data_IF_649966520859
#
_entry.id   IF_649966520859
#
_cell.length_a   1.000
_cell.length_b   1.000
_cell.length_c   1.000
_cell.angle_alpha   90.00
_cell.angle_beta   90.00
_cell.angle_gamma   90.00
#
_symmetry.space_group_name_H-M   'P 1'
#
loop_
_entity.id
_entity.type
_entity.pdbx_description
1 polymer ?
2 polymer ?
3 polymer ?
4 polymer ?
5 non-polymer ?
6 non-polymer ?
7 non-polymer ?
8 non-polymer ?
9 non-polymer ?
10 non-polymer ?
11 non-polymer ?
12 non-polymer ?
13 water ?
#
loop_
_entity_poly.entity_id
_entity_poly.type
_entity_poly.pdbx_seq_one_letter_code
_entity_poly.pdbx_strand_id
2 'polydeoxyribonucleotide' '(DC)(DG)(DG)(DC)(DA)(DT)(DA)(DC)(DG)' ?
3 'polydeoxyribonucleotide' '(DC)(DG)(DT)(DA)(8OG)' ?
4 'polydeoxyribonucleotide' '(DG)(DC)(DC)(DG)' ?
#
# COMPACT_ATOMS: atom_id res chain seq x y z
N UNK A 11 -0.23 -1.74 28.22
CA UNK A 11 -1.34 -1.06 27.58
C UNK A 11 -1.09 -0.77 26.09
N UNK A 12 -0.32 -1.63 25.43
CA UNK A 12 -0.19 -1.62 23.99
C UNK A 12 -0.93 -2.84 23.43
N UNK A 13 -2.04 -2.67 22.72
CA UNK A 13 -2.76 -3.85 22.19
C UNK A 13 -1.92 -4.59 21.15
N UNK A 14 -2.24 -5.86 20.94
CA UNK A 14 -1.38 -6.67 20.08
C UNK A 14 -1.65 -6.47 18.59
N UNK A 15 -2.85 -6.06 18.21
CA UNK A 15 -3.20 -5.87 16.81
C UNK A 15 -3.10 -4.41 16.44
N UNK A 16 -2.59 -4.13 15.24
CA UNK A 16 -2.38 -2.73 14.87
C UNK A 16 -3.70 -1.99 14.70
N UNK A 17 -4.79 -2.70 14.40
CA UNK A 17 -6.08 -2.05 14.23
C UNK A 17 -6.74 -1.67 15.56
N UNK A 18 -6.15 -2.04 16.68
CA UNK A 18 -6.66 -1.70 18.01
C UNK A 18 -6.03 -0.44 18.59
N UNK A 19 -5.13 0.23 17.86
CA UNK A 19 -4.45 1.39 18.39
C UNK A 19 -4.25 2.43 17.30
N UNK A 20 -4.34 3.71 17.64
CA UNK A 20 -4.03 4.76 16.64
C UNK A 20 -2.55 4.77 16.28
N UNK A 21 -2.29 4.90 14.99
CA UNK A 21 -0.93 5.03 14.47
C UNK A 21 -0.89 6.26 13.58
N UNK A 22 -0.30 7.35 14.04
CA UNK A 22 -0.24 8.56 13.23
C UNK A 22 0.83 8.42 12.17
N UNK A 23 0.77 9.35 11.21
CA UNK A 23 1.71 9.32 10.09
C UNK A 23 3.12 9.65 10.54
N UNK A 24 3.27 10.64 11.40
CA UNK A 24 4.56 11.00 11.97
C UNK A 24 4.55 10.66 13.45
N UNK A 25 5.72 10.30 13.97
CA UNK A 25 5.76 9.75 15.32
C UNK A 25 7.12 10.05 15.95
N UNK A 26 7.46 9.30 17.01
CA UNK A 26 8.58 9.63 17.88
C UNK A 26 9.68 8.59 17.86
N UNK A 27 9.61 7.63 16.94
CA UNK A 27 10.58 6.55 16.90
C UNK A 27 10.95 6.22 15.46
N UNK A 28 11.09 7.25 14.64
CA UNK A 28 11.25 7.08 13.20
C UNK A 28 12.47 6.23 12.86
N UNK A 29 13.62 6.55 13.44
CA UNK A 29 14.83 5.83 13.10
C UNK A 29 14.77 4.36 13.47
N UNK A 30 14.21 4.06 14.65
CA UNK A 30 14.08 2.67 15.05
C UNK A 30 13.12 1.91 14.15
N UNK A 31 11.97 2.52 13.82
CA UNK A 31 11.02 1.82 12.97
C UNK A 31 11.59 1.59 11.58
N UNK A 32 12.38 2.53 11.07
CA UNK A 32 12.96 2.38 9.74
C UNK A 32 13.93 1.20 9.70
N UNK A 33 14.71 1.01 10.76
CA UNK A 33 15.65 -0.09 10.82
C UNK A 33 14.92 -1.43 10.80
N UNK A 34 13.88 -1.57 11.63
CA UNK A 34 13.12 -2.81 11.62
C UNK A 34 12.45 -3.05 10.27
N UNK A 35 12.03 -1.98 9.58
CA UNK A 35 11.40 -2.17 8.27
C UNK A 35 12.41 -2.59 7.21
N UNK A 36 13.69 -2.26 7.36
CA UNK A 36 14.72 -2.83 6.48
C UNK A 36 14.77 -4.33 6.63
N UNK A 37 14.80 -4.81 7.88
CA UNK A 37 14.84 -6.26 8.09
C UNK A 37 13.58 -6.93 7.58
N UNK A 38 12.43 -6.27 7.72
CA UNK A 38 11.18 -6.83 7.21
C UNK A 38 11.25 -6.99 5.70
N UNK A 39 11.70 -5.94 5.02
CA UNK A 39 11.82 -5.95 3.56
C UNK A 39 12.77 -7.05 3.12
N UNK A 40 13.92 -7.17 3.79
CA UNK A 40 14.87 -8.22 3.44
C UNK A 40 14.28 -9.60 3.64
N UNK A 41 13.53 -9.80 4.72
CA UNK A 41 12.84 -11.07 4.93
C UNK A 41 11.92 -11.39 3.77
N UNK A 42 11.17 -10.39 3.29
CA UNK A 42 10.32 -10.61 2.14
C UNK A 42 11.09 -10.98 0.90
N UNK A 43 12.27 -10.38 0.72
CA UNK A 43 13.05 -10.70 -0.46
C UNK A 43 13.51 -12.16 -0.45
N UNK A 44 13.55 -12.79 0.73
CA UNK A 44 13.95 -14.18 0.83
C UNK A 44 12.76 -15.12 0.97
N UNK A 45 11.55 -14.59 0.94
CA UNK A 45 10.38 -15.44 1.03
C UNK A 45 10.00 -15.83 2.44
N UNK A 46 10.47 -15.09 3.44
CA UNK A 46 10.17 -15.38 4.84
C UNK A 46 9.04 -14.45 5.27
N UNK A 47 7.81 -14.83 4.91
CA UNK A 47 6.66 -13.96 5.15
C UNK A 47 6.34 -13.82 6.63
N UNK A 48 6.61 -14.87 7.43
CA UNK A 48 6.37 -14.76 8.86
C UNK A 48 7.33 -13.79 9.52
N UNK A 49 8.62 -13.89 9.21
CA UNK A 49 9.59 -12.94 9.72
C UNK A 49 9.23 -11.52 9.28
N UNK A 50 8.86 -11.35 8.01
CA UNK A 50 8.48 -10.01 7.52
C UNK A 50 7.35 -9.43 8.36
N UNK A 51 6.34 -10.24 8.65
CA UNK A 51 5.21 -9.76 9.44
C UNK A 51 5.63 -9.34 10.83
N UNK A 52 6.50 -10.13 11.49
CA UNK A 52 6.91 -9.76 12.85
C UNK A 52 7.70 -8.46 12.84
N UNK A 53 8.64 -8.28 11.91
CA UNK A 53 9.42 -7.05 11.87
C UNK A 53 8.53 -5.85 11.54
N UNK A 54 7.56 -6.04 10.62
CA UNK A 54 6.59 -4.98 10.33
C UNK A 54 5.75 -4.63 11.55
N UNK A 55 5.29 -5.66 12.27
CA UNK A 55 4.46 -5.43 13.46
C UNK A 55 5.27 -4.73 14.56
N UNK A 56 6.51 -5.16 14.77
CA UNK A 56 7.34 -4.51 15.78
C UNK A 56 7.61 -3.06 15.41
N UNK A 57 7.92 -2.79 14.15
CA UNK A 57 8.09 -1.42 13.69
C UNK A 57 6.84 -0.61 13.96
N UNK A 58 5.67 -1.17 13.66
CA UNK A 58 4.41 -0.46 13.82
C UNK A 58 4.12 -0.16 15.28
N UNK A 59 4.51 -1.07 16.19
CA UNK A 59 4.30 -0.81 17.61
C UNK A 59 5.04 0.46 18.02
N UNK A 60 6.25 0.65 17.52
CA UNK A 60 7.02 1.84 17.86
C UNK A 60 6.39 3.10 17.30
N UNK A 61 5.74 3.00 16.13
CA UNK A 61 5.05 4.15 15.57
C UNK A 61 3.89 4.58 16.45
N UNK A 62 3.32 3.64 17.21
CA UNK A 62 2.16 3.94 18.03
C UNK A 62 2.52 4.45 19.43
N UNK A 63 3.80 4.47 19.78
CA UNK A 63 4.19 4.91 21.12
C UNK A 63 4.07 6.43 21.24
N UNK A 64 3.80 6.92 22.45
CA UNK A 64 3.60 8.37 22.65
C UNK A 64 4.88 9.17 22.82
N UNK A 65 6.05 8.52 22.86
CA UNK A 65 7.30 9.25 23.02
C UNK A 65 8.44 8.35 22.58
N UNK A 66 9.65 8.88 22.51
CA UNK A 66 10.78 8.08 22.05
C UNK A 66 11.15 6.99 23.04
N UNK A 67 11.54 5.84 22.50
CA UNK A 67 12.22 4.82 23.28
C UNK A 67 13.67 5.28 23.49
N UNK A 68 14.07 5.38 24.76
CA UNK A 68 15.43 5.74 25.12
C UNK A 68 16.20 4.64 25.83
N UNK A 69 15.53 3.62 26.34
CA UNK A 69 16.19 2.58 27.12
C UNK A 69 15.55 1.24 26.77
N UNK A 70 16.36 0.18 26.80
CA UNK A 70 15.87 -1.13 26.40
C UNK A 70 14.69 -1.56 27.26
N UNK A 71 14.74 -1.20 28.55
CA UNK A 71 13.69 -1.39 29.53
C UNK A 71 12.29 -1.09 29.03
N UNK A 72 12.16 -0.05 28.20
CA UNK A 72 10.85 0.37 27.73
C UNK A 72 10.25 -0.57 26.70
N UNK A 73 11.00 -1.55 26.20
CA UNK A 73 10.42 -2.57 25.32
C UNK A 73 9.76 -3.71 26.06
N UNK A 74 10.02 -3.86 27.35
CA UNK A 74 9.47 -5.00 28.06
C UNK A 74 7.95 -4.89 28.09
N UNK A 75 7.29 -5.99 27.77
CA UNK A 75 5.86 -6.00 27.70
C UNK A 75 5.28 -5.53 26.39
N UNK A 76 6.06 -4.92 25.51
CA UNK A 76 5.50 -4.52 24.23
C UNK A 76 5.31 -5.74 23.34
N UNK A 77 4.16 -5.87 22.67
CA UNK A 77 3.96 -7.02 21.79
C UNK A 77 4.88 -6.96 20.58
N UNK A 78 5.29 -8.14 20.12
CA UNK A 78 6.11 -8.35 18.92
C UNK A 78 7.57 -7.99 19.12
N UNK A 79 7.99 -7.73 20.35
CA UNK A 79 9.42 -7.54 20.66
C UNK A 79 9.94 -8.72 21.45
N UNK A 80 10.72 -9.57 20.76
CA UNK A 80 11.45 -10.64 21.39
C UNK A 80 12.96 -10.42 21.29
N UNK A 81 13.74 -11.49 21.30
CA UNK A 81 15.19 -11.35 21.37
C UNK A 81 15.73 -10.61 20.15
N UNK A 82 15.22 -10.90 18.95
CA UNK A 82 15.82 -10.33 17.74
C UNK A 82 15.52 -8.84 17.61
N UNK A 83 14.24 -8.46 17.64
CA UNK A 83 13.89 -7.06 17.50
C UNK A 83 14.41 -6.21 18.65
N UNK A 84 14.46 -6.78 19.86
CA UNK A 84 15.02 -6.05 20.99
C UNK A 84 16.51 -5.82 20.81
N UNK A 85 17.25 -6.81 20.28
CA UNK A 85 18.67 -6.62 20.05
C UNK A 85 18.92 -5.52 19.02
N UNK A 86 18.09 -5.48 17.97
CA UNK A 86 18.23 -4.42 16.98
C UNK A 86 18.07 -3.05 17.63
N UNK A 87 17.03 -2.88 18.44
CA UNK A 87 16.82 -1.59 19.11
C UNK A 87 17.97 -1.30 20.07
N UNK A 88 18.41 -2.30 20.83
CA UNK A 88 19.49 -2.08 21.79
C UNK A 88 20.72 -1.52 21.10
N UNK A 89 21.08 -2.07 19.94
CA UNK A 89 22.30 -1.64 19.26
C UNK A 89 22.14 -0.23 18.70
N UNK A 90 20.96 0.10 18.20
CA UNK A 90 20.73 1.47 17.74
C UNK A 90 20.76 2.45 18.90
N UNK A 91 20.23 2.06 20.06
CA UNK A 91 20.24 2.95 21.21
C UNK A 91 21.66 3.16 21.74
N UNK A 92 22.46 2.09 21.75
CA UNK A 92 23.80 2.19 22.35
C UNK A 92 24.82 2.75 21.36
N UNK A 93 24.69 2.45 20.07
CA UNK A 93 25.73 2.79 19.10
C UNK A 93 25.27 3.64 17.93
N UNK A 94 23.97 3.86 17.77
CA UNK A 94 23.46 4.63 16.66
C UNK A 94 23.34 3.87 15.36
N UNK A 95 23.82 2.63 15.31
CA UNK A 95 23.69 1.78 14.13
C UNK A 95 23.56 0.34 14.59
N UNK A 96 22.88 -0.46 13.78
CA UNK A 96 22.75 -1.90 13.99
C UNK A 96 23.53 -2.61 12.89
N UNK A 97 24.51 -3.43 13.30
CA UNK A 97 25.39 -4.05 12.32
C UNK A 97 24.60 -4.91 11.33
N UNK A 98 23.62 -5.68 11.83
CA UNK A 98 22.83 -6.51 10.93
C UNK A 98 22.13 -5.67 9.86
N UNK A 99 21.52 -4.56 10.29
CA UNK A 99 20.82 -3.68 9.36
C UNK A 99 21.78 -3.10 8.34
N UNK A 100 22.97 -2.67 8.78
CA UNK A 100 23.92 -2.10 7.83
C UNK A 100 24.40 -3.15 6.83
N UNK A 101 24.62 -4.38 7.31
CA UNK A 101 25.02 -5.45 6.40
C UNK A 101 23.97 -5.69 5.34
N UNK A 102 22.69 -5.73 5.72
CA UNK A 102 21.62 -5.86 4.73
C UNK A 102 21.69 -4.71 3.73
N UNK A 103 21.77 -3.48 4.24
CA UNK A 103 21.75 -2.30 3.39
C UNK A 103 22.83 -2.36 2.32
N UNK A 104 24.02 -2.81 2.71
CA UNK A 104 25.17 -2.83 1.81
C UNK A 104 25.19 -4.03 0.88
N UNK A 105 24.33 -5.02 1.09
CA UNK A 105 24.44 -6.25 0.36
C UNK A 105 23.97 -6.08 -1.08
N UNK A 106 24.65 -6.77 -1.98
CA UNK A 106 24.27 -6.76 -3.39
C UNK A 106 22.89 -7.36 -3.58
N UNK A 107 22.58 -8.41 -2.81
CA UNK A 107 21.28 -9.04 -2.91
C UNK A 107 20.16 -8.07 -2.54
N UNK A 108 20.29 -7.40 -1.39
CA UNK A 108 19.25 -6.47 -0.98
C UNK A 108 19.10 -5.33 -1.99
N UNK A 109 20.21 -4.73 -2.42
CA UNK A 109 20.13 -3.58 -3.31
C UNK A 109 19.48 -3.95 -4.64
N UNK A 110 19.83 -5.12 -5.18
CA UNK A 110 19.30 -5.49 -6.49
C UNK A 110 17.85 -5.93 -6.41
N UNK A 111 17.50 -6.74 -5.39
CA UNK A 111 16.10 -7.09 -5.21
C UNK A 111 15.24 -5.85 -5.00
N UNK A 112 15.77 -4.85 -4.27
CA UNK A 112 15.01 -3.64 -4.07
C UNK A 112 14.80 -2.90 -5.38
N UNK A 113 15.87 -2.77 -6.16
CA UNK A 113 15.79 -2.13 -7.48
C UNK A 113 14.79 -2.85 -8.39
N UNK A 114 14.88 -4.17 -8.46
CA UNK A 114 14.06 -4.91 -9.40
C UNK A 114 12.59 -4.93 -8.97
N UNK A 115 12.33 -5.15 -7.67
CA UNK A 115 10.93 -5.23 -7.23
C UNK A 115 10.23 -3.89 -7.29
N UNK A 116 10.97 -2.77 -7.34
CA UNK A 116 10.35 -1.47 -7.46
C UNK A 116 9.88 -1.19 -8.89
N UNK A 117 10.27 -2.03 -9.86
CA UNK A 117 9.75 -1.91 -11.21
C UNK A 117 8.30 -2.39 -11.25
N UNK A 118 7.42 -1.60 -11.86
CA UNK A 118 6.04 -2.00 -12.06
C UNK A 118 5.99 -3.20 -13.01
N UNK A 119 5.42 -4.31 -12.54
CA UNK A 119 5.37 -5.55 -13.30
C UNK A 119 6.35 -6.61 -12.85
N UNK A 120 7.20 -6.29 -11.88
CA UNK A 120 8.20 -7.20 -11.34
C UNK A 120 7.90 -7.41 -9.86
N UNK A 121 7.66 -8.65 -9.47
CA UNK A 121 7.53 -9.01 -8.07
C UNK A 121 8.77 -9.72 -7.55
N UNK A 122 8.66 -10.18 -6.30
CA UNK A 122 9.80 -10.83 -5.65
C UNK A 122 10.23 -12.06 -6.45
N UNK A 123 9.28 -12.86 -6.93
CA UNK A 123 9.68 -14.08 -7.61
C UNK A 123 10.42 -13.78 -8.91
N UNK A 124 9.99 -12.76 -9.66
CA UNK A 124 10.68 -12.46 -10.90
C UNK A 124 12.06 -11.85 -10.62
N UNK A 125 12.13 -10.88 -9.71
CA UNK A 125 13.40 -10.28 -9.31
C UNK A 125 14.39 -11.35 -8.86
N UNK A 126 13.93 -12.30 -8.06
CA UNK A 126 14.82 -13.35 -7.58
C UNK A 126 15.35 -14.20 -8.72
N UNK A 127 14.50 -14.51 -9.70
CA UNK A 127 14.96 -15.31 -10.82
C UNK A 127 16.01 -14.55 -11.64
N UNK A 128 15.74 -13.27 -11.91
CA UNK A 128 16.71 -12.43 -12.61
C UNK A 128 18.03 -12.35 -11.84
N UNK A 129 17.95 -12.22 -10.51
CA UNK A 129 19.16 -12.15 -9.70
C UNK A 129 20.00 -13.41 -9.86
N UNK A 130 19.34 -14.56 -9.79
CA UNK A 130 20.05 -15.83 -9.94
C UNK A 130 20.60 -16.00 -11.36
N UNK A 131 19.96 -15.40 -12.35
CA UNK A 131 20.48 -15.41 -13.71
C UNK A 131 21.68 -14.47 -13.88
N UNK A 132 22.01 -13.67 -12.87
CA UNK A 132 23.17 -12.82 -12.93
C UNK A 132 22.89 -11.36 -13.25
N UNK A 133 21.63 -10.98 -13.44
CA UNK A 133 21.28 -9.60 -13.77
C UNK A 133 21.34 -8.73 -12.52
N UNK A 134 21.77 -7.48 -12.71
CA UNK A 134 21.97 -6.58 -11.57
C UNK A 134 21.49 -5.15 -11.80
N UNK A 135 21.34 -4.68 -13.03
CA UNK A 135 20.99 -3.28 -13.29
C UNK A 135 19.80 -3.19 -14.23
N UNK A 136 19.16 -2.01 -14.24
CA UNK A 136 18.06 -1.79 -15.16
C UNK A 136 18.54 -1.90 -16.60
N UNK A 137 19.75 -1.41 -16.88
CA UNK A 137 20.25 -1.55 -18.25
C UNK A 137 20.50 -3.02 -18.60
N UNK A 138 20.83 -3.87 -17.62
CA UNK A 138 20.89 -5.30 -17.89
C UNK A 138 19.55 -5.80 -18.41
N UNK A 139 18.46 -5.27 -17.87
CA UNK A 139 17.14 -5.72 -18.27
C UNK A 139 16.75 -5.17 -19.63
N UNK A 140 17.13 -3.92 -19.90
CA UNK A 140 16.80 -3.31 -21.18
C UNK A 140 17.54 -3.96 -22.33
N UNK A 141 18.63 -4.68 -22.06
CA UNK A 141 19.40 -5.34 -23.11
C UNK A 141 18.79 -6.66 -23.58
N UNK A 142 17.70 -7.12 -22.97
CA UNK A 142 17.05 -8.36 -23.38
C UNK A 142 15.53 -8.19 -23.29
N UNK A 143 14.97 -7.27 -24.06
CA UNK A 143 13.57 -6.84 -23.84
C UNK A 143 12.54 -7.84 -24.32
N UNK A 144 12.88 -8.74 -25.24
CA UNK A 144 11.92 -9.78 -25.64
C UNK A 144 11.61 -10.71 -24.48
N UNK A 145 12.44 -10.68 -23.43
CA UNK A 145 12.19 -11.41 -22.20
C UNK A 145 11.19 -10.75 -21.27
N UNK A 146 10.76 -9.53 -21.57
CA UNK A 146 9.93 -8.75 -20.67
C UNK A 146 8.47 -8.82 -21.07
N UNK A 147 7.58 -8.83 -20.08
CA UNK A 147 6.17 -8.65 -20.37
C UNK A 147 5.92 -7.21 -20.80
N UNK A 148 4.78 -6.97 -21.45
CA UNK A 148 4.47 -5.60 -21.85
C UNK A 148 4.28 -4.71 -20.62
N UNK A 149 3.76 -5.26 -19.52
CA UNK A 149 3.67 -4.49 -18.28
C UNK A 149 5.05 -4.12 -17.76
N UNK A 150 5.99 -5.06 -17.82
CA UNK A 150 7.36 -4.79 -17.39
C UNK A 150 8.07 -3.79 -18.31
N UNK A 151 7.80 -3.87 -19.62
CA UNK A 151 8.37 -2.89 -20.53
C UNK A 151 7.92 -1.49 -20.15
N UNK A 152 6.65 -1.35 -19.80
CA UNK A 152 6.11 -0.06 -19.38
C UNK A 152 6.74 0.40 -18.08
N UNK A 153 6.84 -0.51 -17.11
CA UNK A 153 7.45 -0.14 -15.84
C UNK A 153 8.89 0.30 -16.00
N UNK A 154 9.62 -0.34 -16.91
CA UNK A 154 11.02 0.00 -17.13
C UNK A 154 11.17 1.31 -17.89
N UNK A 155 10.38 1.48 -18.98
CA UNK A 155 10.42 2.75 -19.71
C UNK A 155 10.13 3.92 -18.78
N UNK A 156 9.14 3.77 -17.90
CA UNK A 156 8.66 4.86 -17.05
C UNK A 156 9.29 4.86 -15.66
N UNK A 157 10.31 4.06 -15.44
CA UNK A 157 10.80 3.84 -14.09
C UNK A 157 11.28 5.13 -13.44
N UNK A 158 11.98 5.97 -14.20
CA UNK A 158 12.52 7.20 -13.64
C UNK A 158 11.41 8.10 -13.11
N UNK A 159 10.40 8.37 -13.95
CA UNK A 159 9.28 9.19 -13.50
C UNK A 159 8.57 8.54 -12.32
N UNK A 160 8.40 7.22 -12.37
CA UNK A 160 7.63 6.59 -11.31
C UNK A 160 8.37 6.56 -9.99
N UNK A 161 9.68 6.86 -10.02
CA UNK A 161 10.49 6.95 -8.83
C UNK A 161 10.39 8.31 -8.15
N UNK A 162 9.80 9.31 -8.82
CA UNK A 162 9.64 10.67 -8.31
C UNK A 162 8.35 10.78 -7.52
N UNK A 163 8.33 11.37 -6.33
CA UNK A 163 7.08 11.43 -5.58
C UNK A 163 6.01 12.29 -6.24
N UNK A 164 4.76 11.80 -6.13
CA UNK A 164 3.56 12.56 -6.46
C UNK A 164 3.28 13.53 -5.33
N UNK A 165 2.95 14.78 -5.68
CA UNK A 165 2.58 15.78 -4.67
C UNK A 165 1.06 15.96 -4.59
N UNK A 166 0.59 16.51 -3.48
CA UNK A 166 -0.83 16.75 -3.32
C UNK A 166 -1.38 17.70 -4.39
N UNK A 167 -0.57 18.66 -4.87
CA UNK A 167 -0.98 19.46 -6.03
C UNK A 167 -1.27 18.58 -7.25
N UNK A 168 -0.45 17.55 -7.47
CA UNK A 168 -0.67 16.66 -8.59
C UNK A 168 -2.01 15.94 -8.45
N UNK A 169 -2.36 15.55 -7.22
CA UNK A 169 -3.54 14.75 -6.98
C UNK A 169 -4.79 15.50 -7.39
N UNK A 170 -4.89 16.78 -6.98
CA UNK A 170 -6.08 17.57 -7.27
C UNK A 170 -6.31 17.67 -8.77
N UNK A 171 -5.23 17.86 -9.54
CA UNK A 171 -5.34 17.95 -10.99
C UNK A 171 -5.79 16.62 -11.59
N UNK A 172 -5.23 15.50 -11.14
CA UNK A 172 -5.67 14.21 -11.66
C UNK A 172 -7.12 13.93 -11.27
N UNK A 173 -7.50 14.29 -10.03
CA UNK A 173 -8.87 14.01 -9.62
C UNK A 173 -9.86 14.70 -10.54
N UNK A 174 -9.54 15.92 -10.98
CA UNK A 174 -10.42 16.66 -11.85
C UNK A 174 -10.57 15.98 -13.20
N UNK A 175 -9.46 15.47 -13.77
CA UNK A 175 -9.61 14.85 -15.09
C UNK A 175 -10.33 13.52 -14.97
N UNK A 176 -10.14 12.79 -13.86
CA UNK A 176 -10.86 11.52 -13.68
C UNK A 176 -12.34 11.79 -13.50
N UNK A 177 -12.70 12.82 -12.73
CA UNK A 177 -14.12 13.15 -12.57
C UNK A 177 -14.77 13.50 -13.90
N UNK A 178 -14.04 14.20 -14.78
CA UNK A 178 -14.62 14.56 -16.06
C UNK A 178 -14.97 13.31 -16.86
N UNK A 179 -14.04 12.36 -16.94
CA UNK A 179 -14.31 11.13 -17.68
C UNK A 179 -15.41 10.32 -17.03
N UNK A 180 -15.38 10.23 -15.70
CA UNK A 180 -16.38 9.46 -14.97
C UNK A 180 -17.77 10.05 -15.17
N UNK A 181 -17.86 11.38 -15.18
CA UNK A 181 -19.14 12.03 -15.37
C UNK A 181 -19.75 11.77 -16.74
N UNK A 182 -18.91 11.72 -17.78
CA UNK A 182 -19.41 11.34 -19.10
C UNK A 182 -19.76 9.86 -19.15
N UNK A 183 -18.97 9.03 -18.48
CA UNK A 183 -19.22 7.60 -18.52
C UNK A 183 -20.53 7.24 -17.81
N UNK A 184 -20.80 7.87 -16.68
CA UNK A 184 -22.01 7.59 -15.93
C UNK A 184 -22.35 8.80 -15.07
N UNK A 185 -23.23 9.68 -15.56
CA UNK A 185 -23.64 10.82 -14.76
C UNK A 185 -24.09 10.40 -13.37
N UNK A 186 -23.63 11.17 -12.37
CA UNK A 186 -23.91 10.87 -10.99
C UNK A 186 -22.89 10.00 -10.30
N UNK A 187 -21.98 9.40 -11.04
CA UNK A 187 -20.95 8.60 -10.41
C UNK A 187 -19.99 9.53 -9.68
N UNK A 188 -19.40 9.03 -8.60
CA UNK A 188 -18.54 9.83 -7.75
C UNK A 188 -17.13 9.26 -7.72
N UNK A 189 -16.18 10.13 -7.39
CA UNK A 189 -14.77 9.77 -7.33
C UNK A 189 -14.27 10.18 -5.95
N UNK A 190 -13.71 9.21 -5.21
CA UNK A 190 -13.19 9.43 -3.87
C UNK A 190 -11.70 9.13 -3.83
N UNK A 191 -10.92 10.06 -3.29
CA UNK A 191 -9.49 9.86 -3.12
C UNK A 191 -9.26 8.90 -1.96
N UNK A 192 -8.50 7.84 -2.22
CA UNK A 192 -8.19 6.86 -1.19
C UNK A 192 -6.68 6.74 -1.00
N UNK A 193 -6.22 5.56 -0.59
CA UNK A 193 -4.79 5.35 -0.40
C UNK A 193 -4.12 6.29 0.60
N UNK A 194 -2.82 6.47 0.41
CA UNK A 194 -2.01 7.20 1.38
C UNK A 194 -2.40 8.65 1.53
N UNK A 195 -2.81 9.30 0.45
CA UNK A 195 -3.24 10.70 0.55
C UNK A 195 -4.45 10.84 1.47
N UNK A 196 -5.34 9.85 1.50
CA UNK A 196 -6.46 9.96 2.42
C UNK A 196 -6.01 9.79 3.88
N UNK A 197 -4.89 9.09 4.11
CA UNK A 197 -4.32 9.00 5.45
C UNK A 197 -3.51 10.24 5.84
N UNK A 198 -3.44 11.25 4.97
CA UNK A 198 -2.78 12.50 5.29
C UNK A 198 -1.40 12.68 4.71
N UNK A 199 -0.93 11.74 3.89
CA UNK A 199 0.39 11.88 3.31
C UNK A 199 0.41 13.11 2.41
N UNK A 200 1.54 13.82 2.42
CA UNK A 200 1.74 14.94 1.53
C UNK A 200 2.38 14.55 0.22
N UNK A 201 2.94 13.33 0.15
CA UNK A 201 3.50 12.78 -1.07
C UNK A 201 3.04 11.33 -1.20
N UNK A 202 3.22 10.77 -2.40
CA UNK A 202 2.93 9.37 -2.60
C UNK A 202 3.64 8.84 -3.83
N UNK A 203 3.63 7.50 -3.95
CA UNK A 203 4.17 6.82 -5.13
C UNK A 203 3.11 6.57 -6.19
N UNK A 204 1.84 6.85 -5.89
CA UNK A 204 0.76 6.68 -6.85
C UNK A 204 -0.42 7.45 -6.28
N UNK A 205 -1.50 7.46 -7.03
CA UNK A 205 -2.76 8.04 -6.60
C UNK A 205 -3.82 6.97 -6.74
N UNK A 206 -4.69 6.84 -5.73
CA UNK A 206 -5.72 5.81 -5.66
C UNK A 206 -7.09 6.46 -5.63
N UNK A 207 -7.98 6.03 -6.54
CA UNK A 207 -9.33 6.57 -6.59
C UNK A 207 -10.36 5.46 -6.54
N UNK A 208 -11.44 5.69 -5.80
CA UNK A 208 -12.55 4.75 -5.68
C UNK A 208 -13.80 5.38 -6.24
N UNK A 209 -14.45 4.64 -7.13
CA UNK A 209 -15.54 5.15 -7.94
C UNK A 209 -16.79 4.36 -7.61
N UNK A 210 -17.91 5.05 -7.40
CA UNK A 210 -19.16 4.34 -7.20
C UNK A 210 -20.31 5.19 -7.74
N UNK A 211 -21.54 4.74 -7.53
CA UNK A 211 -22.72 5.45 -7.96
C UNK A 211 -23.81 5.23 -6.91
N UNK A 212 -24.61 6.24 -6.56
CA UNK A 212 -25.56 6.07 -5.44
C UNK A 212 -26.68 5.07 -5.70
N UNK A 213 -26.91 4.69 -6.95
CA UNK A 213 -27.97 3.72 -7.29
C UNK A 213 -27.31 2.37 -7.55
N UNK A 214 -27.55 1.43 -6.63
CA UNK A 214 -26.96 0.09 -6.70
C UNK A 214 -27.20 -0.54 -8.07
N UNK A 215 -26.13 -1.04 -8.68
CA UNK A 215 -26.16 -1.66 -9.98
C UNK A 215 -25.76 -0.75 -11.13
N UNK A 216 -25.91 0.57 -10.97
CA UNK A 216 -25.56 1.46 -12.06
C UNK A 216 -24.08 1.46 -12.36
N UNK A 217 -23.25 1.06 -11.40
CA UNK A 217 -21.82 1.05 -11.60
C UNK A 217 -21.34 -0.15 -12.40
N UNK A 218 -22.21 -1.13 -12.66
CA UNK A 218 -21.79 -2.29 -13.44
C UNK A 218 -21.30 -1.82 -14.80
N UNK A 219 -20.15 -2.33 -15.23
CA UNK A 219 -19.63 -2.00 -16.55
C UNK A 219 -18.99 -0.64 -16.68
N UNK A 220 -18.75 0.04 -15.56
CA UNK A 220 -18.32 1.45 -15.60
C UNK A 220 -16.85 1.60 -15.98
N UNK A 221 -15.97 0.77 -15.44
CA UNK A 221 -14.53 1.04 -15.59
C UNK A 221 -14.07 1.02 -17.05
N UNK A 222 -14.50 0.07 -17.88
CA UNK A 222 -14.10 0.14 -19.30
C UNK A 222 -14.50 1.45 -19.96
N UNK A 223 -15.69 1.96 -19.62
CA UNK A 223 -16.16 3.23 -20.18
C UNK A 223 -15.31 4.39 -19.71
N UNK A 224 -14.90 4.36 -18.45
CA UNK A 224 -14.00 5.38 -17.93
C UNK A 224 -12.64 5.30 -18.62
N UNK A 225 -12.09 4.10 -18.75
CA UNK A 225 -10.73 4.05 -19.29
C UNK A 225 -10.74 4.40 -20.76
N UNK A 226 -11.77 4.00 -21.50
CA UNK A 226 -11.79 4.35 -22.92
C UNK A 226 -11.81 5.86 -23.12
N UNK A 227 -12.53 6.57 -22.24
CA UNK A 227 -12.58 8.01 -22.33
C UNK A 227 -11.26 8.66 -21.93
N UNK A 228 -10.61 8.17 -20.87
CA UNK A 228 -9.31 8.73 -20.52
C UNK A 228 -8.29 8.50 -21.63
N UNK A 229 -8.33 7.32 -22.25
CA UNK A 229 -7.40 7.01 -23.33
C UNK A 229 -7.64 7.91 -24.53
N UNK A 230 -8.91 8.15 -24.87
CA UNK A 230 -9.22 9.02 -26.00
C UNK A 230 -8.76 10.46 -25.74
N UNK A 231 -8.71 10.87 -24.47
CA UNK A 231 -8.19 12.19 -24.14
C UNK A 231 -6.67 12.24 -24.13
N UNK A 232 -6.00 11.15 -24.45
CA UNK A 232 -4.55 11.16 -24.52
C UNK A 232 -3.85 11.09 -23.18
N UNK A 233 -4.54 10.69 -22.14
CA UNK A 233 -4.02 10.77 -20.78
C UNK A 233 -3.40 9.47 -20.29
N UNK A 234 -3.58 8.36 -21.00
CA UNK A 234 -3.19 7.05 -20.52
C UNK A 234 -1.95 6.60 -21.27
N UNK A 235 -0.83 6.52 -20.55
CA UNK A 235 0.39 6.00 -21.16
C UNK A 235 0.42 4.48 -21.16
N UNK A 236 -0.24 3.86 -20.17
CA UNK A 236 -0.27 2.42 -20.06
C UNK A 236 -1.51 2.00 -19.27
N UNK A 237 -2.17 0.95 -19.75
CA UNK A 237 -3.10 0.19 -18.91
C UNK A 237 -3.28 -1.17 -19.56
N UNK A 238 -3.90 -2.09 -18.81
CA UNK A 238 -3.91 -3.47 -19.25
C UNK A 238 -4.87 -3.74 -20.41
N UNK A 239 -5.74 -2.79 -20.77
CA UNK A 239 -6.75 -3.06 -21.79
C UNK A 239 -6.71 -2.07 -22.97
N UNK A 258 -14.66 -7.40 -18.90
CA UNK A 258 -15.18 -6.73 -17.71
C UNK A 258 -14.09 -6.66 -16.65
N UNK A 259 -13.99 -5.54 -15.95
CA UNK A 259 -13.00 -5.43 -14.88
C UNK A 259 -13.43 -4.32 -13.93
N UNK A 260 -12.85 -4.35 -12.73
CA UNK A 260 -13.19 -3.38 -11.69
C UNK A 260 -11.99 -2.73 -11.02
N UNK A 261 -10.77 -3.13 -11.35
CA UNK A 261 -9.56 -2.49 -10.89
C UNK A 261 -8.68 -2.24 -12.10
N UNK A 262 -8.16 -1.02 -12.22
CA UNK A 262 -7.27 -0.66 -13.32
C UNK A 262 -6.00 -0.04 -12.74
N UNK A 263 -4.85 -0.60 -13.12
CA UNK A 263 -3.54 -0.15 -12.66
C UNK A 263 -2.91 0.54 -13.85
N UNK A 264 -2.91 1.86 -13.86
CA UNK A 264 -2.48 2.51 -15.08
C UNK A 264 -1.40 3.55 -14.79
N UNK A 265 -0.79 4.01 -15.87
CA UNK A 265 0.20 5.07 -15.87
C UNK A 265 -0.41 6.22 -16.65
N UNK A 266 -0.52 7.38 -15.99
CA UNK A 266 -1.18 8.58 -16.50
C UNK A 266 -0.13 9.60 -16.92
N UNK A 267 -0.50 10.46 -17.89
CA UNK A 267 0.31 11.63 -18.22
C UNK A 267 -0.15 12.80 -17.36
N UNK A 268 0.74 13.31 -16.49
CA UNK A 268 0.37 14.45 -15.68
C UNK A 268 1.12 15.70 -16.10
N UNK A 269 0.42 16.82 -16.34
CA UNK A 269 1.10 18.06 -16.69
C UNK A 269 2.16 18.49 -15.68
N UNK A 270 3.22 19.10 -16.22
CA UNK A 270 4.33 19.72 -15.50
C UNK A 270 4.66 21.02 -16.23
N UNK A 271 5.49 21.89 -15.65
CA UNK A 271 5.90 23.10 -16.38
C UNK A 271 6.55 22.78 -17.73
N UNK A 272 5.90 23.19 -18.82
CA UNK A 272 6.45 22.98 -20.15
C UNK A 272 6.55 21.55 -20.60
N UNK A 273 6.00 20.61 -19.85
CA UNK A 273 6.13 19.20 -20.20
C UNK A 273 5.12 18.38 -19.42
N UNK A 274 5.50 17.16 -19.02
CA UNK A 274 4.61 16.26 -18.29
C UNK A 274 5.47 15.20 -17.64
N UNK A 275 4.85 14.40 -16.77
CA UNK A 275 5.52 13.25 -16.19
C UNK A 275 4.52 12.12 -16.04
N UNK A 276 5.07 10.90 -16.03
CA UNK A 276 4.27 9.69 -15.83
C UNK A 276 3.98 9.49 -14.35
N UNK A 277 2.74 9.12 -14.04
CA UNK A 277 2.29 8.89 -12.67
C UNK A 277 1.46 7.63 -12.62
N UNK A 278 1.69 6.81 -11.60
CA UNK A 278 0.84 5.64 -11.39
C UNK A 278 -0.48 6.08 -10.77
N UNK A 279 -1.58 5.59 -11.33
CA UNK A 279 -2.92 5.86 -10.84
C UNK A 279 -3.67 4.54 -10.80
N UNK A 280 -4.33 4.24 -9.69
CA UNK A 280 -5.22 3.09 -9.57
C UNK A 280 -6.67 3.58 -9.54
N UNK A 281 -7.51 2.95 -10.35
CA UNK A 281 -8.93 3.23 -10.39
C UNK A 281 -9.67 1.96 -10.01
N UNK A 282 -10.61 2.08 -9.08
CA UNK A 282 -11.38 0.96 -8.56
C UNK A 282 -12.85 1.33 -8.60
N UNK A 283 -13.70 0.36 -8.94
CA UNK A 283 -15.14 0.57 -8.92
C UNK A 283 -15.76 -0.38 -7.91
N UNK A 284 -16.72 0.11 -7.13
CA UNK A 284 -17.44 -0.72 -6.20
C UNK A 284 -18.91 -0.33 -6.23
N UNK A 285 -19.83 -1.29 -6.05
CA UNK A 285 -21.23 -0.90 -5.84
C UNK A 285 -21.37 -0.17 -4.52
N UNK A 286 -22.38 0.68 -4.42
CA UNK A 286 -22.48 1.52 -3.24
C UNK A 286 -22.68 0.66 -1.98
N UNK A 287 -23.32 -0.49 -2.09
CA UNK A 287 -23.45 -1.39 -0.93
C UNK A 287 -22.10 -1.83 -0.40
N UNK A 288 -21.09 -1.97 -1.27
CA UNK A 288 -19.77 -2.40 -0.84
C UNK A 288 -18.82 -1.24 -0.60
N UNK A 289 -19.25 -0.02 -0.88
CA UNK A 289 -18.33 1.12 -0.90
C UNK A 289 -17.61 1.28 0.42
N UNK A 290 -18.26 1.15 1.59
CA UNK A 290 -17.51 1.31 2.86
C UNK A 290 -16.39 0.30 3.02
N UNK A 291 -16.62 -0.94 2.57
CA UNK A 291 -15.58 -1.97 2.65
C UNK A 291 -14.44 -1.68 1.71
N UNK A 292 -14.75 -1.21 0.50
CA UNK A 292 -13.71 -0.87 -0.46
C UNK A 292 -12.93 0.35 -0.01
N UNK A 293 -13.62 1.35 0.54
CA UNK A 293 -12.96 2.53 1.05
C UNK A 293 -12.01 2.18 2.18
N UNK A 294 -12.45 1.32 3.11
CA UNK A 294 -11.59 0.87 4.19
C UNK A 294 -10.35 0.17 3.65
N UNK A 295 -10.55 -0.79 2.74
CA UNK A 295 -9.42 -1.54 2.24
C UNK A 295 -8.43 -0.68 1.47
N UNK A 296 -8.93 0.15 0.56
CA UNK A 296 -8.06 0.96 -0.28
C UNK A 296 -7.44 2.15 0.45
N UNK A 297 -7.94 2.51 1.63
CA UNK A 297 -7.31 3.56 2.42
C UNK A 297 -6.11 3.04 3.22
N UNK A 298 -6.04 1.73 3.50
CA UNK A 298 -4.86 1.15 4.12
C UNK A 298 -4.68 1.60 5.55
N UNK A 299 -3.44 1.59 6.05
CA UNK A 299 -2.26 1.05 5.37
C UNK A 299 -2.33 -0.45 5.08
N UNK A 300 -1.37 -0.97 4.32
CA UNK A 300 -1.35 -2.40 4.05
C UNK A 300 -1.31 -3.21 5.34
N UNK A 301 -0.42 -2.86 6.26
CA UNK A 301 -0.37 -3.60 7.51
C UNK A 301 -1.66 -3.45 8.29
N UNK A 302 -2.26 -2.25 8.28
CA UNK A 302 -3.51 -2.06 9.00
C UNK A 302 -4.59 -3.00 8.47
N UNK A 303 -4.65 -3.18 7.15
CA UNK A 303 -5.70 -4.04 6.58
C UNK A 303 -5.45 -5.51 6.90
N UNK A 304 -4.19 -5.95 6.82
CA UNK A 304 -3.86 -7.32 7.19
C UNK A 304 -4.21 -7.59 8.64
N UNK A 305 -3.90 -6.64 9.52
CA UNK A 305 -4.18 -6.82 10.93
C UNK A 305 -5.68 -6.77 11.20
N UNK A 306 -6.41 -5.91 10.49
CA UNK A 306 -7.86 -5.85 10.65
C UNK A 306 -8.52 -7.15 10.22
N UNK A 307 -8.09 -7.70 9.10
CA UNK A 307 -8.68 -8.96 8.63
C UNK A 307 -8.29 -10.11 9.54
N UNK A 308 -7.06 -10.08 10.08
CA UNK A 308 -6.66 -11.12 11.03
C UNK A 308 -7.48 -11.02 12.31
N UNK A 309 -7.65 -9.79 12.81
CA UNK A 309 -8.46 -9.55 14.00
C UNK A 309 -9.88 -10.04 13.78
N UNK A 310 -10.49 -9.65 12.65
CA UNK A 310 -11.84 -10.08 12.32
C UNK A 310 -11.99 -11.59 12.43
N UNK A 311 -11.12 -12.32 11.74
CA UNK A 311 -11.25 -13.77 11.67
C UNK A 311 -10.89 -14.43 13.00
N UNK A 312 -9.74 -14.07 13.56
CA UNK A 312 -9.25 -14.83 14.71
C UNK A 312 -9.91 -14.39 16.02
N UNK A 313 -10.28 -13.12 16.17
CA UNK A 313 -10.90 -12.69 17.42
C UNK A 313 -12.43 -12.65 17.38
N UNK A 314 -13.02 -12.39 16.20
CA UNK A 314 -14.47 -12.26 16.08
C UNK A 314 -15.13 -13.34 15.23
N UNK A 315 -14.35 -14.19 14.57
CA UNK A 315 -14.95 -15.25 13.77
C UNK A 315 -15.68 -14.75 12.55
N UNK A 316 -15.29 -13.59 12.05
CA UNK A 316 -15.89 -12.96 10.88
C UNK A 316 -14.83 -12.79 9.80
N UNK A 317 -15.25 -12.91 8.54
CA UNK A 317 -14.35 -12.90 7.39
C UNK A 317 -14.50 -11.58 6.65
N UNK A 318 -13.43 -10.79 6.63
CA UNK A 318 -13.43 -9.44 6.09
C UNK A 318 -12.62 -9.36 4.80
N UNK A 319 -13.18 -8.68 3.80
CA UNK A 319 -12.37 -8.28 2.65
C UNK A 319 -12.85 -6.92 2.16
N UNK A 320 -12.41 -6.53 0.97
CA UNK A 320 -12.74 -5.20 0.49
C UNK A 320 -14.12 -5.14 -0.15
N UNK A 321 -14.85 -6.26 -0.10
CA UNK A 321 -16.22 -6.32 -0.59
C UNK A 321 -17.27 -6.47 0.51
N UNK A 322 -16.89 -6.89 1.70
CA UNK A 322 -17.89 -7.18 2.70
C UNK A 322 -17.29 -7.85 3.92
N UNK A 323 -18.20 -8.20 4.83
CA UNK A 323 -17.88 -8.82 6.12
C UNK A 323 -18.89 -9.95 6.31
N UNK A 324 -18.39 -11.17 6.39
CA UNK A 324 -19.22 -12.37 6.34
C UNK A 324 -19.20 -13.10 7.67
N UNK A 325 -20.40 -13.42 8.17
CA UNK A 325 -20.54 -14.30 9.34
C UNK A 325 -20.67 -15.72 8.83
N UNK A 326 -19.63 -16.56 8.96
CA UNK A 326 -19.71 -17.92 8.40
C UNK A 326 -20.64 -18.85 9.17
N UNK A 327 -21.11 -18.45 10.37
CA UNK A 327 -22.05 -19.28 11.10
C UNK A 327 -23.48 -19.05 10.63
N UNK A 328 -23.94 -17.80 10.58
CA UNK A 328 -25.26 -17.56 10.03
C UNK A 328 -25.27 -17.52 8.50
N UNK A 329 -24.10 -17.45 7.88
CA UNK A 329 -24.02 -17.39 6.42
C UNK A 329 -24.65 -16.10 5.90
N UNK A 330 -24.33 -14.99 6.56
CA UNK A 330 -24.90 -13.69 6.23
C UNK A 330 -23.81 -12.65 6.14
N UNK A 331 -24.04 -11.66 5.27
CA UNK A 331 -23.16 -10.50 5.11
C UNK A 331 -23.68 -9.34 5.94
N UNK A 332 -22.76 -8.62 6.56
CA UNK A 332 -23.11 -7.41 7.29
C UNK A 332 -23.34 -6.27 6.30
N UNK A 333 -24.42 -5.54 6.49
CA UNK A 333 -24.63 -4.32 5.72
C UNK A 333 -23.85 -3.22 6.41
N UNK A 334 -23.23 -2.36 5.64
CA UNK A 334 -22.49 -1.26 6.22
C UNK A 334 -22.81 -0.04 5.39
N UNK A 335 -23.14 1.06 6.04
CA UNK A 335 -23.33 2.33 5.37
C UNK A 335 -22.15 3.27 5.53
N UNK A 336 -21.16 2.89 6.37
CA UNK A 336 -20.03 3.74 6.66
C UNK A 336 -18.88 2.89 7.18
N UNK A 337 -17.68 3.43 7.12
CA UNK A 337 -16.55 2.80 7.82
C UNK A 337 -16.85 2.69 9.31
N UNK A 338 -17.50 3.70 9.89
CA UNK A 338 -17.88 3.64 11.29
C UNK A 338 -18.68 2.37 11.60
N UNK A 339 -19.60 2.00 10.69
CA UNK A 339 -20.37 0.77 10.88
C UNK A 339 -19.45 -0.44 11.00
N UNK A 340 -18.42 -0.48 10.16
CA UNK A 340 -17.56 -1.66 10.10
C UNK A 340 -16.76 -1.81 11.39
N UNK A 341 -16.17 -0.71 11.87
CA UNK A 341 -15.50 -0.77 13.16
C UNK A 341 -16.45 -1.23 14.26
N UNK A 342 -17.67 -0.73 14.27
CA UNK A 342 -18.63 -1.15 15.29
C UNK A 342 -18.94 -2.63 15.16
N UNK A 343 -19.12 -3.11 13.93
CA UNK A 343 -19.39 -4.53 13.70
C UNK A 343 -18.31 -5.40 14.32
N UNK A 344 -17.05 -4.95 14.24
CA UNK A 344 -15.91 -5.69 14.74
C UNK A 344 -15.61 -5.39 16.20
N UNK A 345 -16.39 -4.56 16.87
CA UNK A 345 -16.10 -4.26 18.26
C UNK A 345 -14.82 -3.49 18.47
N UNK A 346 -14.46 -2.63 17.51
CA UNK A 346 -13.24 -1.84 17.60
C UNK A 346 -13.58 -0.37 17.74
N UNK A 347 -12.76 0.37 18.47
CA UNK A 347 -12.98 1.80 18.50
C UNK A 347 -12.57 2.40 17.16
N UNK A 348 -13.35 3.36 16.68
CA UNK A 348 -13.16 3.94 15.37
C UNK A 348 -11.83 4.66 15.30
N UNK A 349 -11.14 4.47 14.18
CA UNK A 349 -9.92 5.18 13.88
C UNK A 349 -10.09 5.93 12.57
N UNK A 350 -9.87 7.24 12.54
CA UNK A 350 -9.92 7.95 11.27
C UNK A 350 -8.73 7.56 10.40
N UNK A 351 -8.81 7.80 9.10
CA UNK A 351 -7.74 7.38 8.17
C UNK A 351 -6.35 7.80 8.61
N UNK A 352 -6.25 9.01 9.18
CA UNK A 352 -4.93 9.51 9.56
C UNK A 352 -4.36 8.79 10.77
N UNK A 353 -5.11 7.90 11.42
CA UNK A 353 -4.57 7.08 12.50
C UNK A 353 -4.47 5.61 12.11
N UNK A 354 -4.53 5.31 10.81
CA UNK A 354 -4.38 3.96 10.28
C UNK A 354 -3.02 3.75 9.64
N UNK A 355 -2.02 4.55 10.02
CA UNK A 355 -0.71 4.52 9.38
C UNK A 355 0.20 3.48 10.03
N UNK A 356 -0.35 2.29 10.23
CA UNK A 356 0.39 1.19 10.82
C UNK A 356 1.56 0.78 9.95
X LIG E 1 1.62 4.96 -1.54
X LIG E 1 0.73 4.74 -2.73
X LIG E 1 1.87 6.43 -1.29
X LIG E 1 2.94 4.22 -1.75
X LIG E 1 0.88 4.36 -0.25
X LIG E 1 -0.64 3.78 -0.29
X LIG E 1 -1.57 4.58 -1.18
X LIG E 1 -1.05 3.46 1.12
X LIG E 1 -0.38 2.33 -0.90
X LIG E 1 -0.91 1.74 -2.30
X LIG E 1 0.18 0.76 -2.73
X LIG E 1 -1.37 2.84 -3.23
X LIG E 1 -2.14 0.83 -1.84
X LIG E 1 -3.38 1.39 -1.41
X LIG E 1 -3.91 0.54 -0.29
X LIG E 1 -4.25 -0.76 -0.81
X LIG E 1 -2.90 0.20 0.80
X LIG E 1 -2.66 1.29 1.67
X LIG E 1 -3.66 -0.97 1.44
X LIG E 1 -4.33 -1.67 0.26
X LIG E 1 -3.65 -2.95 0.07
X LIG E 1 -4.22 -4.14 0.55
X LIG E 1 -3.29 -5.13 0.26
X LIG E 1 -2.20 -4.53 -0.37
X LIG E 1 -0.99 -5.09 -0.85
X LIG E 1 -0.67 -6.28 -0.82
X LIG E 1 -0.16 -4.12 -1.43
X LIG E 1 -0.46 -2.77 -1.49
X LIG E 1 0.44 -1.95 -2.06
X LIG E 1 -1.58 -2.24 -1.03
X LIG E 1 -2.41 -3.18 -0.48
X LIG E 1 -5.31 -4.24 1.09
X LIG F 1 -2.13 2.06 -5.49
X LIG G 1 -1.29 4.75 -3.14
X LIG H 1 7.15 -4.30 -8.70
X LIG I 1 6.87 -3.56 6.99
X LIG J 1 -10.46 1.36 -23.96
X LIG K 1 8.82 5.16 26.06
X LIG K 1 8.15 4.57 27.12
X LIG K 1 7.92 5.15 24.82
X LIG K 1 6.75 5.89 25.05
X LIG L 1 -19.54 8.85 -1.14
X LIG L 1 -19.06 9.93 -1.88
X LIG L 1 -19.93 7.76 -2.15
X LIG L 1 -20.17 8.40 -3.36
X LIG M 1 -0.85 3.61 1.09
X LIG M 1 -0.43 3.87 -0.33
X LIG M 1 -1.37 4.77 -1.11
X LIG M 1 0.01 2.62 -1.06
X LIG M 1 0.96 4.70 -0.25
X LIG M 1 1.88 4.79 -1.58
X LIG M 1 2.37 6.22 -1.63
X LIG M 1 2.96 3.77 -1.35
X LIG M 1 0.89 4.41 -2.66
X LIG N 1 4.56 11.95 3.59
X LIG N 1 3.79 13.06 4.15
X LIG N 1 4.20 11.66 2.20
X LIG N 1 4.43 10.74 4.40
X LIG O 1 9.40 -16.71 7.76
X LIG P 1 7.74 -22.84 13.01
X LIG P 1 8.18 -23.90 12.22
X LIG P 1 7.79 -23.22 14.49
X LIG P 1 7.27 -22.18 15.28
X LIG Q 1 -6.91 -3.64 -2.13
X LIG Q 1 -7.39 -4.89 -2.52
X LIG Q 1 -7.82 -3.12 -1.02
X LIG Q 1 -7.88 -4.10 -0.01
#
# INVERSE_FOLDING_TARGET
GSAAAPLSPAWMPAYACQRPTPLTHHNTGLSEALEILAEAAGFEGSEGRLLTFCRAASVLKALPSPVTTLSQLQGLPHFGEHSSRVVQELLEHGVCEEVERVRRSERYQTMKLFTQIFGVGVKTADRWYREGLRTLDDLREQPQKLTQQQKAGLQHHQDLSTPVLRSDVDALQQVVEEAVGQALPGATVTLTGGFRRGKLQGHDVDFLITHPKEGQEAGLLPRVMCRLQDQGLILYHQHQHSCCESPTRLAQQSHMDAFERSFCIFRLPQPGSWKAVRVDLVVAPVSQFPFALLGWTGSKLFQRELRRFSRKEKGLWLNSHGLFDPEQKTFFQAASEEDIFRHLGLEYLPPEQRNA
8DG PG O1G O2G O3G O3B PB O1B O2B O3A PA O1A O2A O5' C5' C4' O4' C3' O3' C2' C1' N9 C8 N7 C5 C6 O6 N1 C2 N2 N3 C4 O8
MG MG
MG MG
NA NA
DTT S1
DTT S1
EDO C1 O1 C2 O2
EDO C1 O1 C2 O2
PPV O11 P1 O21 O31 OPP P2 O12 O22 O32
EPE S O1S O2S O3S
CL CL
EDO C1 O1 C2 O2
EDO C1 O1 C2 O2
#
